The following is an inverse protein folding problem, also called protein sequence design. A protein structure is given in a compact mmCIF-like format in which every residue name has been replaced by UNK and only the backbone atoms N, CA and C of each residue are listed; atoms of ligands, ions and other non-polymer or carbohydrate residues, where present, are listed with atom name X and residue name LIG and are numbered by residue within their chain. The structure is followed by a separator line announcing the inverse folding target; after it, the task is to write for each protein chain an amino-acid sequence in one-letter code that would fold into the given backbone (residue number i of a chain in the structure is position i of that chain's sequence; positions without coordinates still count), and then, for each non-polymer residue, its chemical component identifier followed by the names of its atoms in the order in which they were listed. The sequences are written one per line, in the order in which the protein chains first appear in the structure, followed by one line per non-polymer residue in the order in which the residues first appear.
data_IF_084729949042
#
_entry.id   IF_084729949042
#
_cell.length_a   1.000
_cell.length_b   1.000
_cell.length_c   1.000
_cell.angle_alpha   90.00
_cell.angle_beta   90.00
_cell.angle_gamma   90.00
#
_symmetry.space_group_name_H-M   'P 1'
#
loop_
_entity.id
_entity.type
_entity.pdbx_description
1 polymer ?
#
# COMPACT_ATOMS: atom_id res chain seq x y z
N UNK A 1 -3.32 -15.39 8.31
CA UNK A 1 -4.75 -14.51 8.38
C UNK A 1 -4.89 -13.56 9.38
N UNK A 2 -5.52 -12.05 8.94
CA UNK A 2 -5.59 -11.08 9.70
C UNK A 2 -6.47 -11.49 11.04
N UNK A 3 -5.61 -11.22 12.39
CA UNK A 3 -6.64 -11.44 13.41
C UNK A 3 -7.89 -10.39 13.05
N UNK A 4 -9.02 -10.69 13.78
CA UNK A 4 -10.47 -9.87 13.55
C UNK A 4 -10.73 -8.65 14.29
N UNK A 5 -9.54 -8.17 14.80
CA UNK A 5 -9.76 -7.01 15.26
C UNK A 5 -9.47 -6.14 14.16
N UNK A 6 -8.04 -6.28 13.39
CA UNK A 6 -7.31 -5.93 12.43
C UNK A 6 -8.50 -5.73 11.25
N UNK A 7 -9.41 -7.21 10.93
CA UNK A 7 -10.22 -6.77 10.27
C UNK A 7 -10.92 -5.85 9.93
N UNK A 8 -12.02 -6.00 11.58
CA UNK A 8 -12.83 -4.80 11.95
C UNK A 8 -12.37 -3.38 11.28
N UNK A 9 -11.17 -3.37 12.16
CA UNK A 9 -10.83 -1.79 12.24
C UNK A 9 -10.92 -0.93 10.73
N UNK A 10 -10.00 -2.27 9.49
CA UNK A 10 -9.85 -1.96 8.48
C UNK A 10 -11.14 -1.64 8.15
N UNK A 11 -12.03 -2.32 7.54
CA UNK A 11 -13.46 -2.71 7.54
C UNK A 11 -14.13 -1.25 7.22
N UNK A 12 -13.74 -1.08 8.74
CA UNK A 12 -14.68 -0.17 9.48
C UNK A 12 -13.88 1.75 8.54
N UNK A 13 -12.56 1.37 8.41
CA UNK A 13 -11.85 2.67 7.58
C UNK A 13 -12.35 2.37 6.47
N UNK A 14 -12.45 2.14 5.72
CA UNK A 14 -12.86 1.69 4.31
C UNK A 14 -14.30 2.19 3.81
N UNK A 15 -15.29 1.72 5.17
CA UNK A 15 -16.53 2.35 4.84
C UNK A 15 -16.90 3.63 5.22
N UNK A 16 -16.09 4.20 6.37
CA UNK A 16 -16.09 5.71 6.39
C UNK A 16 -15.47 6.54 5.06
N UNK A 17 -14.58 6.05 4.83
CA UNK A 17 -13.55 6.86 3.44
C UNK A 17 -14.53 7.05 2.07
N UNK A 18 -15.51 5.71 2.08
CA UNK A 18 -16.28 5.77 1.07
C UNK A 18 -17.72 6.53 1.13
N UNK A 19 -18.00 6.06 2.52
CA UNK A 19 -19.55 6.25 2.21
C UNK A 19 -19.76 7.70 3.03
N UNK A 20 -18.92 8.12 4.05
CA UNK A 20 -18.81 8.76 5.25
C UNK A 20 -19.36 8.35 6.46
N UNK A 21 -19.59 9.05 7.68
CA UNK A 21 -19.43 8.50 9.05
C UNK A 21 -21.32 7.92 9.20
N UNK A 22 -22.37 8.89 8.22
CA UNK A 22 -23.57 9.11 8.50
C UNK A 22 -24.31 7.54 8.10
N UNK A 23 -23.68 7.59 6.53
CA UNK A 23 -23.84 6.39 5.79
C UNK A 23 -22.97 4.79 6.04
N UNK A 24 -22.41 5.19 6.50
CA UNK A 24 -21.01 3.96 7.20
C UNK A 24 -22.11 3.34 8.12
N UNK A 25 -22.87 4.07 8.99
CA UNK A 25 -23.43 3.46 10.82
C UNK A 25 -24.53 3.26 9.53
N UNK A 26 -25.96 4.02 8.86
CA UNK A 26 -27.01 3.40 8.10
C UNK A 26 -26.74 1.91 7.76
N UNK A 27 -25.80 1.38 6.91
CA UNK A 27 -24.81 0.41 6.17
C UNK A 27 -25.08 -0.62 7.08
N UNK A 28 -24.32 -0.57 8.33
CA UNK A 28 -24.09 -1.52 9.15
C UNK A 28 -25.56 -2.10 9.76
N UNK A 29 -26.30 -1.08 9.81
CA UNK A 29 -27.37 -1.46 10.38
C UNK A 29 -28.87 -2.12 9.39
N UNK A 30 -28.39 -1.62 8.27
CA UNK A 30 -29.64 -2.57 7.05
C UNK A 30 -28.76 -4.00 7.35
N UNK A 31 -27.32 -4.20 6.85
CA UNK A 31 -26.75 -5.60 6.87
C UNK A 31 -27.06 -6.36 7.97
N UNK A 32 -27.14 -5.73 9.39
CA UNK A 32 -28.24 -5.94 10.86
C UNK A 32 -29.27 -6.63 10.38
N UNK A 33 -30.15 -5.91 9.97
CA UNK A 33 -31.73 -6.03 10.00
C UNK A 33 -32.15 -6.65 8.80
N UNK A 34 -31.52 -6.68 7.96
CA UNK A 34 -31.85 -7.28 6.85
C UNK A 34 -31.79 -8.88 6.82
N UNK A 35 -31.16 -9.48 7.58
CA UNK A 35 -30.58 -10.96 7.60
C UNK A 35 -29.82 -10.96 6.22
N UNK A 36 -29.17 -10.01 5.45
CA UNK A 36 -28.37 -10.05 4.84
C UNK A 36 -27.25 -10.98 3.64
N UNK A 37 -28.35 -11.75 2.97
CA UNK A 37 -27.26 -13.20 2.42
C UNK A 37 -25.76 -12.86 1.80
N UNK A 38 -24.68 -13.10 2.15
CA UNK A 38 -23.66 -12.46 1.34
C UNK A 38 -23.83 -13.50 0.24
N UNK A 39 -23.86 -15.20 0.44
CA UNK A 39 -23.57 -15.92 -0.12
C UNK A 39 -24.69 -16.01 -1.51
N UNK A 40 -25.55 -15.06 -1.10
CA UNK A 40 -26.69 -15.37 -2.54
C UNK A 40 -25.78 -13.48 -3.51
N UNK A 41 -26.17 -12.50 -2.69
CA UNK A 41 -25.21 -11.18 -2.83
C UNK A 41 -24.34 -11.69 -3.85
N UNK A 42 -22.99 -12.63 -3.62
CA UNK A 42 -22.13 -12.32 -4.29
C UNK A 42 -22.37 -13.15 -5.53
N UNK A 43 -23.29 -13.85 -5.87
CA UNK A 43 -23.73 -14.70 -7.05
C UNK A 43 -23.48 -14.09 -8.22
N UNK A 44 -24.13 -12.97 -8.06
CA UNK A 44 -24.51 -11.68 -9.35
C UNK A 44 -23.12 -10.67 -9.55
N UNK A 45 -22.25 -10.58 -8.49
CA UNK A 45 -21.37 -10.05 -9.08
C UNK A 45 -20.51 -9.70 -9.85
N UNK A 46 -20.26 -11.48 -10.69
CA UNK A 46 -19.26 -11.46 -11.78
C UNK A 46 -19.94 -11.89 -13.03
N UNK A 47 -21.15 -12.19 -12.54
CA UNK A 47 -22.18 -12.57 -13.66
C UNK A 47 -21.96 -11.69 -14.65
N UNK A 48 -21.75 -12.75 -15.70
CA UNK A 48 -21.66 -11.83 -17.24
C UNK A 48 -19.91 -11.57 -17.39
N UNK A 49 -18.67 -11.86 -16.73
CA UNK A 49 -17.60 -11.25 -16.49
C UNK A 49 -17.08 -12.60 -16.99
N UNK A 50 -16.15 -12.56 -18.10
CA UNK A 50 -15.13 -14.15 -18.16
C UNK A 50 -14.60 -14.24 -17.07
N UNK A 51 -13.66 -15.59 -17.03
CA UNK A 51 -12.50 -15.95 -16.01
C UNK A 51 -11.76 -15.08 -16.62
N UNK A 52 -11.30 -15.02 -17.71
CA UNK A 52 -10.40 -14.11 -18.32
C UNK A 52 -9.90 -12.99 -17.99
N UNK A 53 -11.57 -12.21 -18.43
CA UNK A 53 -11.42 -10.59 -17.90
C UNK A 53 -11.30 -10.72 -16.48
N UNK A 54 -11.78 -11.38 -15.64
CA UNK A 54 -11.60 -11.27 -13.88
C UNK A 54 -10.44 -11.00 -13.85
N UNK A 55 -9.89 -12.22 -14.45
CA UNK A 55 -8.10 -12.06 -14.12
C UNK A 55 -6.95 -11.43 -14.64
N UNK A 56 -7.38 -10.60 -15.86
CA UNK A 56 -6.84 -9.60 -16.34
C UNK A 56 -7.36 -8.36 -15.41
N UNK A 57 -8.52 -8.10 -14.55
CA UNK A 57 -8.76 -7.26 -13.70
C UNK A 57 -8.46 -7.01 -12.95
N UNK A 58 -8.00 -8.29 -12.04
CA UNK A 58 -7.09 -8.54 -11.05
C UNK A 58 -5.58 -7.99 -10.95
N UNK A 59 -5.19 -9.06 -12.30
CA UNK A 59 -3.60 -8.16 -12.46
C UNK A 59 -3.36 -7.29 -12.61
N UNK A 60 -4.35 -6.27 -13.01
CA UNK A 60 -4.02 -4.94 -13.38
C UNK A 60 -4.10 -4.37 -12.25
N UNK A 61 -5.19 -4.57 -11.05
CA UNK A 61 -5.42 -3.91 -9.72
C UNK A 61 -3.84 -4.20 -8.62
N UNK A 62 -3.62 -5.61 -9.09
CA UNK A 62 -2.32 -5.96 -8.39
C UNK A 62 -1.18 -5.61 -8.89
N UNK A 63 -1.00 -4.80 -9.90
CA UNK A 63 0.23 -4.65 -10.67
C UNK A 63 0.06 -2.55 -9.97
N UNK A 64 -0.91 -1.94 -10.00
CA UNK A 64 -1.54 -0.97 -9.42
C UNK A 64 -1.13 -0.51 -7.87
N UNK A 65 -1.81 -1.41 -7.63
CA UNK A 65 -1.47 -1.33 -5.64
C UNK A 65 0.18 -1.54 -5.81
N UNK A 66 1.60 -2.26 -6.43
CA UNK A 66 2.20 -2.15 -5.74
C UNK A 66 3.03 -0.97 -6.38
N UNK A 67 2.46 -0.59 -7.75
CA UNK A 67 2.53 1.29 -7.61
C UNK A 67 2.50 2.46 -6.55
N UNK A 68 1.06 2.23 -6.01
CA UNK A 68 0.70 3.10 -5.21
C UNK A 68 1.61 3.11 -4.27
N UNK A 69 2.30 2.27 -3.23
CA UNK A 69 3.52 1.84 -2.40
C UNK A 69 4.74 2.14 -2.91
N UNK A 70 5.02 2.44 -3.88
CA UNK A 70 6.98 2.50 -4.51
C UNK A 70 7.09 4.17 -3.57
N UNK A 71 7.94 3.72 -2.81
CA UNK A 71 9.54 4.61 -1.91
C UNK A 71 10.59 4.62 -2.54
N UNK A 72 10.84 5.91 -3.41
CA UNK A 72 12.04 6.26 -4.04
C UNK A 72 12.78 7.09 -3.27
N UNK A 73 13.99 5.97 -2.93
CA UNK A 73 15.51 7.38 -2.45
C UNK A 73 15.83 8.09 -3.73
N UNK A 74 16.27 9.09 -3.57
CA UNK A 74 17.15 9.98 -4.22
C UNK A 74 18.42 10.35 -2.98
N UNK A 75 19.52 10.20 -4.29
CA UNK A 75 20.76 10.51 -3.22
C UNK A 75 21.28 12.14 -3.90
N UNK A 76 21.78 13.24 -3.70
CA UNK A 76 21.62 14.52 -3.85
C UNK A 76 23.34 14.97 -2.91
N UNK A 77 23.87 15.69 -3.77
CA UNK A 77 24.52 16.55 -2.90
C UNK A 77 24.20 17.92 -2.47
N UNK A 78 24.03 18.26 -0.82
CA UNK A 78 23.88 19.43 -0.69
C UNK A 78 24.83 20.64 -1.11
N UNK A 79 24.81 22.12 -0.41
CA UNK A 79 25.63 23.18 -0.23
C UNK A 79 27.00 22.91 -0.22
N UNK A 80 27.57 22.04 0.64
CA UNK A 80 28.51 21.59 1.20
C UNK A 80 29.28 20.88 0.50
N UNK A 81 28.70 20.30 -0.55
CA UNK A 81 29.23 18.99 -1.28
C UNK A 81 29.57 17.69 -0.43
N UNK A 82 28.31 17.49 0.63
CA UNK A 82 28.19 16.27 1.38
C UNK A 82 26.74 15.44 0.40
N UNK A 83 26.75 14.23 1.06
CA UNK A 83 26.04 13.71 0.68
C UNK A 83 24.60 13.32 1.23
N UNK A 84 23.42 13.73 1.39
CA UNK A 84 22.03 13.17 1.35
C UNK A 84 21.18 12.34 0.57
N UNK A 85 20.68 11.75 1.48
CA UNK A 85 19.24 11.16 0.43
C UNK A 85 17.90 11.34 0.99
N UNK A 86 16.31 11.39 0.24
CA UNK A 86 15.26 11.79 0.39
C UNK A 86 14.51 10.73 0.20
N UNK A 87 13.65 9.95 0.74
CA UNK A 87 12.48 8.99 0.67
C UNK A 87 11.00 9.49 0.03
N UNK A 88 11.05 9.48 -0.93
CA UNK A 88 9.62 9.97 -1.98
C UNK A 88 8.62 8.84 -1.65
N UNK A 89 7.15 9.18 -1.52
CA UNK A 89 6.20 8.54 -2.09
C UNK A 89 6.27 8.59 -3.41
N UNK A 90 4.88 7.45 -3.61
CA UNK A 90 4.73 7.77 -5.35
C UNK A 90 3.81 8.81 -6.06
N UNK A 91 3.58 9.86 -5.23
CA UNK A 91 3.47 11.10 -5.08
C UNK A 91 4.29 11.99 -5.49
N UNK A 92 5.49 11.53 -5.00
CA UNK A 92 6.51 12.81 -5.12
C UNK A 92 6.89 13.60 -4.09
N UNK A 93 5.72 12.89 -3.09
CA UNK A 93 6.38 13.87 -2.14
C UNK A 93 7.80 13.45 -0.63
N UNK A 94 8.15 14.21 -0.54
CA UNK A 94 9.41 13.91 0.69
C UNK A 94 8.70 13.60 2.05
N UNK A 95 8.80 12.34 2.51
CA UNK A 95 8.30 11.47 3.48
C UNK A 95 9.51 11.39 4.77
N UNK A 96 10.95 11.63 4.00
CA UNK A 96 12.14 11.31 4.78
C UNK A 96 13.14 11.93 4.38
N UNK A 97 14.31 12.68 4.91
CA UNK A 97 15.19 13.44 4.62
C UNK A 97 16.24 12.89 5.48
N UNK A 98 17.57 12.18 4.78
CA UNK A 98 18.80 11.95 6.19
C UNK A 98 19.49 12.90 6.58
N UNK A 99 20.28 12.39 7.32
CA UNK A 99 21.75 13.67 7.37
C UNK A 99 22.30 13.43 6.25
N UNK A 100 23.47 14.90 6.81
CA UNK A 100 24.83 14.96 5.28
C UNK A 100 25.63 13.48 5.74
N UNK A 101 26.54 13.04 4.76
CA UNK A 101 26.74 11.98 5.16
C UNK A 101 28.26 12.47 3.87
N UNK A 102 29.99 12.51 4.51
CA UNK A 102 30.64 13.04 3.64
C UNK A 102 31.09 12.13 2.10
N UNK A 103 30.77 11.22 2.15
CA UNK A 103 30.89 10.29 1.14
C UNK A 103 29.70 9.44 0.37
N UNK A 104 29.66 9.37 -0.67
CA UNK A 104 28.32 8.35 -1.45
C UNK A 104 28.11 6.91 -0.70
N UNK A 105 30.16 6.38 -0.35
CA UNK A 105 29.34 5.08 0.11
C UNK A 105 28.47 5.06 1.24
N UNK A 106 28.70 5.88 2.57
CA UNK A 106 28.75 6.15 3.49
C UNK A 106 27.31 6.16 3.76
N UNK A 107 26.30 7.04 2.72
CA UNK A 107 24.92 7.17 2.19
C UNK A 107 24.18 6.30 1.56
N UNK A 108 25.02 5.29 1.09
CA UNK A 108 24.26 4.25 -0.02
C UNK A 108 24.25 3.01 1.44
N UNK A 109 25.30 3.10 2.16
CA UNK A 109 25.03 1.80 3.14
C UNK A 109 24.08 2.01 4.24
N UNK A 110 23.70 3.65 4.42
CA UNK A 110 22.51 4.34 5.11
C UNK A 110 20.76 3.68 4.61
N UNK A 111 20.71 3.47 3.41
CA UNK A 111 19.77 3.06 2.43
C UNK A 111 19.87 1.89 2.55
N UNK A 112 20.48 0.98 2.42
CA UNK A 112 20.94 -0.54 2.82
C UNK A 112 20.24 -0.88 4.12
N UNK A 113 21.09 -0.40 5.35
CA UNK A 113 20.17 -0.79 6.45
C UNK A 113 18.67 -0.42 6.85
N UNK A 114 18.36 0.83 6.04
CA UNK A 114 16.83 1.14 5.98
C UNK A 114 15.98 -0.06 5.14
N UNK A 115 16.45 -0.14 3.99
CA UNK A 115 16.09 -1.53 3.34
C UNK A 115 15.71 -2.18 4.43
N UNK A 116 16.79 -2.71 4.64
CA UNK A 116 16.83 -4.29 5.47
C UNK A 116 16.16 -4.17 6.65
N UNK A 117 15.74 -3.27 7.51
CA UNK A 117 14.93 -2.97 8.55
C UNK A 117 13.93 -2.55 8.21
N UNK A 118 13.77 -2.11 7.39
CA UNK A 118 11.69 -1.72 6.73
C UNK A 118 10.97 -2.01 5.98
N UNK A 119 11.63 -2.89 4.64
CA UNK A 119 11.04 -3.37 3.95
C UNK A 119 11.39 -5.10 3.50
N UNK A 120 11.04 -5.71 4.65
CA UNK A 120 10.90 -7.39 5.21
C UNK A 120 9.18 -7.15 4.86
N UNK A 121 8.93 -7.23 3.44
CA UNK A 121 8.27 -8.35 2.82
C UNK A 121 8.80 -7.72 1.17
N UNK A 122 9.36 -9.14 1.12
CA UNK A 122 9.49 -10.23 -0.10
C UNK A 122 10.53 -9.00 -0.88
N UNK A 123 11.63 -9.59 -1.30
CA UNK A 123 12.69 -9.12 -2.65
C UNK A 123 13.46 -10.44 -2.63
N UNK A 124 13.33 -11.31 -3.79
CA UNK A 124 13.98 -12.51 -4.26
C UNK A 124 15.35 -11.80 -4.78
N UNK A 125 16.43 -12.26 -4.20
CA UNK A 125 17.37 -11.89 -4.58
C UNK A 125 18.23 -12.88 -6.23
N UNK A 126 18.67 -12.54 -7.02
CA UNK A 126 19.35 -12.63 -7.82
C UNK A 126 20.58 -12.24 -8.14
N UNK A 127 21.72 -13.27 -8.23
CA UNK A 127 22.97 -12.94 -7.74
C UNK A 127 23.71 -13.70 -9.74
N UNK A 128 24.25 -12.36 -10.35
CA UNK A 128 25.55 -12.69 -11.09
C UNK A 128 26.59 -11.88 -11.14
#
# INVERSE_FOLDING_TARGET
MKADSVIRYEGMKVLRENLGLVESEKFINLIKKDNFDYTEWRKDIFKGISAEELFNEAKKYSENIQHSSILKYEIFKNKNNEYQFRLKNSTGDIIYSSESFPTKSQCKKEIEILKNNFLSTEIQITTE
#
